data_IF_064020005723
#
_entry.id   IF_064020005723
#
_cell.length_a   1.000
_cell.length_b   1.000
_cell.length_c   1.000
_cell.angle_alpha   90.00
_cell.angle_beta   90.00
_cell.angle_gamma   90.00
#
_symmetry.space_group_name_H-M   'P 1'
#
loop_
_entity.id
_entity.type
_entity.pdbx_description
1 polymer ?
#
# COMPACT_ATOMS: atom_id res chain seq x y z
N UNK A 1 -9.91 -3.35 12.67
CA UNK A 1 -10.45 -2.44 11.59
C UNK A 1 -11.12 -3.56 10.57
N UNK A 2 -12.07 -3.03 9.89
CA UNK A 2 -12.90 -3.53 8.71
C UNK A 2 -11.86 -3.35 7.76
N UNK A 3 -11.25 -4.93 6.78
CA UNK A 3 -10.80 -4.67 5.54
C UNK A 3 -10.70 -3.89 4.36
N UNK A 4 -12.04 -3.29 3.88
CA UNK A 4 -12.63 -2.20 3.30
C UNK A 4 -12.19 -0.76 3.82
N UNK A 5 -11.90 -0.53 5.08
CA UNK A 5 -11.48 0.96 5.30
C UNK A 5 -10.53 1.16 5.48
N UNK A 6 -9.41 -0.54 5.54
CA UNK A 6 -8.33 -0.26 5.11
C UNK A 6 -7.74 -0.24 4.09
N UNK A 7 -8.15 -0.78 2.94
CA UNK A 7 -7.85 -0.46 1.56
C UNK A 7 -7.84 0.86 1.24
N UNK A 8 -9.08 1.67 1.47
CA UNK A 8 -9.63 2.78 1.17
C UNK A 8 -8.55 3.69 1.82
N UNK A 9 -8.25 3.57 3.46
CA UNK A 9 -7.09 4.45 4.09
C UNK A 9 -5.99 4.09 2.88
N UNK A 10 -5.64 2.93 2.39
CA UNK A 10 -4.20 3.52 1.89
C UNK A 10 -4.29 3.50 0.71
N UNK A 11 -5.28 3.73 0.16
CA UNK A 11 -5.75 4.61 -1.48
C UNK A 11 -5.28 5.81 -1.21
N UNK A 12 -5.88 6.25 0.07
CA UNK A 12 -6.21 7.89 0.29
C UNK A 12 -4.47 8.25 0.15
N UNK A 13 -3.92 7.70 1.11
CA UNK A 13 -2.65 7.75 1.66
C UNK A 13 -1.38 7.71 0.06
N UNK A 14 -1.77 6.92 -0.91
CA UNK A 14 -1.36 6.37 -1.83
C UNK A 14 -1.19 7.61 -2.69
N UNK A 15 -3.14 8.44 -2.60
CA UNK A 15 -3.28 9.74 -3.24
C UNK A 15 -2.78 10.82 -3.05
N UNK A 16 -2.63 10.98 -1.63
CA UNK A 16 -1.81 12.14 -0.57
C UNK A 16 -0.57 12.52 -1.26
N UNK A 17 0.01 11.38 -1.79
CA UNK A 17 1.67 11.29 -2.01
C UNK A 17 1.68 10.85 -3.61
N UNK A 18 0.65 11.36 -4.17
CA UNK A 18 0.25 11.32 -6.01
C UNK A 18 0.66 10.07 -6.60
N UNK A 19 0.64 9.00 -5.74
CA UNK A 19 0.70 7.85 -6.46
C UNK A 19 -0.03 7.91 -7.73
N UNK A 20 0.38 6.97 -8.90
CA UNK A 20 -0.19 6.66 -10.40
C UNK A 20 -1.22 5.09 -9.90
N UNK A 21 -2.21 4.95 -10.96
CA UNK A 21 -2.75 3.78 -11.49
C UNK A 21 -3.14 2.74 -10.00
N UNK A 22 -3.31 3.42 -9.09
CA UNK A 22 -3.86 2.96 -7.75
C UNK A 22 -4.93 2.18 -8.18
N UNK A 23 -4.84 0.76 -8.19
CA UNK A 23 -5.35 -0.49 -8.80
C UNK A 23 -5.41 -1.36 -7.68
N UNK A 24 -7.20 -1.36 -6.76
CA UNK A 24 -7.50 -2.67 -6.01
C UNK A 24 -7.79 -3.37 -6.61
N UNK A 25 -7.22 -4.69 -5.94
CA UNK A 25 -7.66 -6.21 -7.14
C UNK A 25 -8.25 -7.05 -5.79
N UNK A 26 -9.70 -7.58 -6.05
CA UNK A 26 -10.38 -8.44 -4.90
C UNK A 26 -9.96 -9.77 -5.21
N UNK A 27 -9.41 -10.25 -4.30
CA UNK A 27 -8.74 -11.73 -4.16
C UNK A 27 -9.19 -12.44 -3.22
N UNK A 28 -10.52 -12.28 -2.47
CA UNK A 28 -11.15 -13.52 -1.55
C UNK A 28 -11.84 -14.47 -2.20
N UNK A 29 -12.17 -14.21 -3.45
CA UNK A 29 -12.71 -15.73 -4.18
C UNK A 29 -11.94 -16.26 -5.03
N UNK A 30 -10.91 -16.41 -4.91
CA UNK A 30 -9.45 -16.55 -5.97
C UNK A 30 -8.26 -17.18 -4.82
N UNK A 31 -8.32 -16.79 -4.24
CA UNK A 31 -7.02 -17.18 -2.85
C UNK A 31 -7.56 -16.89 -1.76
N UNK A 32 -6.99 -17.82 -0.35
CA UNK A 32 -7.35 -18.02 0.85
C UNK A 32 -6.33 -16.83 1.67
N UNK A 33 -4.77 -16.57 1.21
CA UNK A 33 -3.83 -16.09 2.18
C UNK A 33 -4.01 -13.91 2.55
N UNK A 34 -5.09 -13.87 1.16
CA UNK A 34 -5.25 -12.51 1.02
C UNK A 34 -6.42 -11.86 0.97
N UNK A 35 -7.01 -10.84 0.98
CA UNK A 35 -8.34 -10.24 0.65
C UNK A 35 -7.75 -9.44 -0.61
N UNK A 36 -7.29 -8.41 -0.47
CA UNK A 36 -6.92 -7.52 -1.57
C UNK A 36 -5.64 -7.55 -2.34
N UNK A 37 -4.87 -7.65 -3.33
CA UNK A 37 -3.46 -6.46 -3.78
C UNK A 37 -4.01 -5.22 -3.92
N UNK A 38 -2.97 -3.75 -3.50
CA UNK A 38 -3.41 -2.82 -4.18
C UNK A 38 -2.09 -2.77 -4.75
N UNK A 39 -2.09 -1.87 -6.50
CA UNK A 39 -0.73 -1.63 -7.13
C UNK A 39 -1.09 -0.36 -7.19
N UNK A 40 0.11 0.27 -7.43
CA UNK A 40 0.24 1.59 -8.11
C UNK A 40 1.45 1.89 -8.71
N UNK A 41 1.80 2.74 -8.95
CA UNK A 41 2.57 3.45 -10.23
C UNK A 41 3.55 4.85 -9.19
N UNK A 42 4.91 4.79 -9.34
CA UNK A 42 5.28 6.05 -9.21
C UNK A 42 6.31 6.77 -10.15
N UNK A 43 6.32 7.50 -9.97
CA UNK A 43 7.49 8.53 -11.11
C UNK A 43 8.93 7.98 -11.51
N UNK A 44 9.39 7.56 -10.10
CA UNK A 44 10.52 7.20 -10.17
C UNK A 44 11.00 6.16 -8.43
N UNK A 45 12.26 5.57 -8.79
CA UNK A 45 12.51 5.16 -7.48
C UNK A 45 12.58 5.52 -6.30
N UNK A 46 12.71 7.08 -5.88
CA UNK A 46 12.89 7.80 -4.57
C UNK A 46 11.59 8.07 -4.33
N UNK A 47 10.78 7.90 -5.60
CA UNK A 47 9.16 8.36 -5.36
C UNK A 47 8.69 7.39 -4.84
N UNK A 48 9.01 5.97 -5.61
CA UNK A 48 8.15 4.83 -5.08
C UNK A 48 9.12 4.96 -3.39
N UNK A 49 9.97 5.22 -2.87
CA UNK A 49 10.24 4.57 -1.47
C UNK A 49 10.11 5.62 -0.63
N UNK A 50 9.84 7.08 -1.25
CA UNK A 50 8.99 8.07 -0.25
C UNK A 50 7.08 7.46 -0.39
N UNK A 51 6.59 6.78 -0.96
CA UNK A 51 5.21 6.39 -0.71
C UNK A 51 4.98 5.24 0.30
N UNK A 52 6.24 4.16 0.01
CA UNK A 52 6.43 3.14 0.75
C UNK A 52 6.43 3.31 2.57
N UNK A 53 7.49 4.34 2.34
CA UNK A 53 7.63 4.97 4.03
C UNK A 53 6.91 5.84 4.76
N UNK A 54 5.78 6.97 3.63
CA UNK A 54 4.60 7.35 3.98
C UNK A 54 3.93 6.65 4.49
N UNK A 55 3.37 5.76 3.66
CA UNK A 55 2.39 4.89 4.44
C UNK A 55 2.52 3.48 5.41
N UNK A 56 3.80 2.92 5.14
CA UNK A 56 4.15 2.68 6.59
C UNK A 56 4.23 3.60 8.03
N UNK A 57 4.84 4.77 7.81
CA UNK A 57 4.57 5.56 9.32
C UNK A 57 2.77 5.93 9.23
N UNK A 58 1.98 6.06 8.66
CA UNK A 58 0.76 6.43 8.75
C UNK A 58 -0.04 5.29 9.06
N UNK A 59 0.30 3.71 8.52
CA UNK A 59 -0.30 3.10 9.16
C UNK A 59 0.67 2.48 10.81
N UNK A 60 1.42 2.84 11.17
CA UNK A 60 2.10 2.65 12.27
C UNK A 60 1.61 3.52 13.34
N UNK A 61 0.93 4.93 13.08
CA UNK A 61 0.42 5.62 14.09
C UNK A 61 -1.49 5.02 14.31
N UNK A 62 -1.90 3.86 13.73
CA UNK A 62 -3.12 3.78 13.98
C UNK A 62 -2.62 2.25 14.52
N UNK A 63 -1.04 1.33 14.72
CA UNK A 63 -1.25 0.22 15.67
C UNK A 63 -0.93 -0.68 14.62
N UNK A 64 -1.07 -0.70 12.94
CA UNK A 64 -0.89 -1.50 12.15
C UNK A 64 0.64 -1.44 11.64
N UNK A 65 1.47 -2.53 11.81
CA UNK A 65 2.98 -2.92 11.62
C UNK A 65 2.48 -3.80 10.54
N UNK A 66 3.43 -3.57 9.40
CA UNK A 66 3.67 -4.61 8.17
C UNK A 66 4.53 -5.86 8.60
N UNK A 67 3.83 -7.00 8.08
CA UNK A 67 4.66 -7.81 8.07
C UNK A 67 5.98 -8.48 7.88
N UNK A 68 5.95 -8.00 6.38
CA UNK A 68 6.94 -7.67 5.77
C UNK A 68 6.80 -6.59 4.70
N UNK A 69 7.89 -6.27 4.50
CA UNK A 69 8.71 -5.25 3.27
C UNK A 69 9.74 -5.97 2.83
N UNK A 70 9.05 -5.74 1.32
CA UNK A 70 10.27 -6.45 0.76
C UNK A 70 10.64 -5.15 -0.53
N UNK A 71 12.01 -5.20 -1.84
CA UNK A 71 12.26 -4.19 -2.57
C UNK A 71 12.18 -2.60 -2.17
N UNK A 72 12.44 -2.70 -0.81
CA UNK A 72 12.19 -0.78 -0.70
C UNK A 72 13.84 -0.38 -1.27
N UNK A 73 14.78 -0.78 -0.94
CA UNK A 73 15.89 -0.15 -1.26
C UNK A 73 16.56 -0.26 -2.68
N UNK A 74 16.03 -0.81 -3.63
CA UNK A 74 16.02 -1.13 -4.72
C UNK A 74 14.76 0.04 -5.64
N UNK A 75 13.81 -0.27 -4.72
CA UNK A 75 12.31 0.72 -5.42
C UNK A 75 11.83 -0.34 -6.50
N UNK A 76 11.86 -1.57 -6.66
CA UNK A 76 10.99 -2.31 -7.22
C UNK A 76 11.08 -3.74 -6.51
#
# INVERSE_FOLDING_TARGET
MEVERLKELIIKLLEDKKAEEILPIDLRKKVDFTDYFLLCSAHSTKHAQGLADYVMLELEKIGIMPFSIEGLELGN
#
